data_IF_210898513480
#
_entry.id   IF_210898513480
#
_cell.length_a   1.000
_cell.length_b   1.000
_cell.length_c   1.000
_cell.angle_alpha   90.00
_cell.angle_beta   90.00
_cell.angle_gamma   90.00
#
_symmetry.space_group_name_H-M   'P 1'
#
loop_
_entity.id
_entity.type
_entity.pdbx_description
1 polymer ?
#
# COMPACT_ATOMS: atom_id res chain seq x y z
N UNK A 1 20.70 11.30 7.20
CA UNK A 1 20.06 11.72 8.60
C UNK A 1 19.11 12.54 7.32
N UNK A 2 18.17 11.77 6.85
CA UNK A 2 17.05 12.47 5.60
C UNK A 2 15.98 13.16 6.72
N UNK A 3 15.57 14.50 6.51
CA UNK A 3 14.55 15.19 7.09
C UNK A 3 13.17 14.54 7.36
N UNK A 4 12.80 14.17 8.09
CA UNK A 4 11.15 13.55 8.23
C UNK A 4 10.56 15.09 8.20
N UNK A 5 10.05 16.07 7.18
CA UNK A 5 9.19 17.00 7.54
C UNK A 5 8.07 16.35 8.44
N UNK A 6 8.31 16.82 9.51
CA UNK A 6 6.92 16.59 10.81
C UNK A 6 5.77 17.62 10.50
N UNK A 7 4.49 17.53 9.75
CA UNK A 7 3.57 18.44 10.11
C UNK A 7 3.03 19.05 11.49
N UNK A 8 2.61 19.91 12.04
CA UNK A 8 2.50 19.96 13.03
C UNK A 8 1.34 19.62 13.70
N UNK A 9 1.65 18.94 15.28
CA UNK A 9 0.55 18.24 15.56
C UNK A 9 -0.80 18.79 15.58
N UNK A 10 -2.44 18.15 15.15
CA UNK A 10 -2.99 18.33 14.91
C UNK A 10 -3.39 18.55 16.83
N UNK A 11 -4.02 19.43 16.99
CA UNK A 11 -4.09 19.43 18.80
C UNK A 11 -6.02 19.25 18.47
N UNK A 12 -6.61 19.53 17.59
CA UNK A 12 -7.95 19.66 17.88
C UNK A 12 -8.27 18.52 17.03
N UNK A 13 -9.47 17.78 18.01
CA UNK A 13 -10.20 16.38 17.59
C UNK A 13 -10.95 17.20 16.20
N UNK A 14 -11.20 16.14 15.11
CA UNK A 14 -11.76 16.71 14.06
C UNK A 14 -13.24 16.71 14.31
N UNK A 15 -14.15 17.50 13.75
CA UNK A 15 -15.94 17.76 14.05
C UNK A 15 -16.40 16.89 12.94
N UNK A 16 -16.08 16.60 12.16
CA UNK A 16 -16.99 15.90 11.04
C UNK A 16 -16.02 15.34 10.19
N UNK A 17 -16.54 13.73 10.67
CA UNK A 17 -15.65 12.30 10.37
C UNK A 17 -16.57 11.64 9.48
N UNK A 18 -16.12 11.03 8.44
CA UNK A 18 -16.83 9.73 7.68
C UNK A 18 -16.18 9.04 7.18
N UNK A 19 -16.48 7.64 7.92
CA UNK A 19 -15.97 6.39 7.70
C UNK A 19 -16.47 5.69 6.52
N UNK A 20 -15.23 5.45 5.50
CA UNK A 20 -15.84 4.42 4.46
C UNK A 20 -15.61 2.84 4.68
N UNK A 21 -16.42 2.04 4.38
CA UNK A 21 -16.15 0.71 5.39
C UNK A 21 -16.69 0.22 4.11
N UNK A 22 -15.59 -0.96 3.84
CA UNK A 22 -15.64 -2.34 3.72
C UNK A 22 -16.21 -3.70 3.95
N UNK A 23 -17.74 -3.44 3.76
CA UNK A 23 -18.14 -4.81 4.31
C UNK A 23 -17.55 -5.91 4.76
N UNK A 24 -16.90 -6.24 3.43
CA UNK A 24 -15.94 -7.84 3.42
C UNK A 24 -15.02 -8.16 4.52
N UNK A 25 -14.79 -6.98 5.60
CA UNK A 25 -13.86 -6.43 6.62
C UNK A 25 -14.25 -8.22 7.90
N UNK A 26 -12.97 -8.48 8.05
CA UNK A 26 -13.20 -9.86 9.49
C UNK A 26 -14.06 -9.10 10.86
N UNK A 27 -14.01 -7.70 10.95
CA UNK A 27 -14.59 -6.93 11.78
C UNK A 27 -16.11 -6.76 11.73
N UNK A 28 -16.61 -7.26 10.57
CA UNK A 28 -18.27 -6.69 10.42
C UNK A 28 -18.71 -5.56 10.85
N UNK A 29 -19.64 -4.69 10.33
CA UNK A 29 -19.84 -3.39 10.34
C UNK A 29 -20.31 -2.96 11.74
N UNK A 30 -21.42 -3.76 12.04
CA UNK A 30 -22.16 -3.50 13.44
C UNK A 30 -20.85 -3.14 14.77
N UNK A 31 -19.63 -3.76 14.65
CA UNK A 31 -18.35 -3.90 15.51
C UNK A 31 -17.65 -2.57 15.61
N UNK A 32 -17.33 -1.71 13.69
CA UNK A 32 -16.78 -1.00 13.56
C UNK A 32 -17.75 0.38 13.66
N UNK A 33 -18.82 0.33 13.41
CA UNK A 33 -20.08 1.34 14.41
C UNK A 33 -19.73 1.58 15.63
N UNK A 34 -20.19 0.53 16.57
CA UNK A 34 -20.03 0.25 17.82
C UNK A 34 -18.28 1.20 18.14
N UNK A 35 -17.57 0.52 17.60
CA UNK A 35 -16.28 1.79 18.10
C UNK A 35 -15.87 2.58 17.68
N UNK A 36 -16.62 3.57 16.44
CA UNK A 36 -16.40 4.65 16.31
C UNK A 36 -17.40 5.60 16.97
N UNK A 37 -18.39 5.34 17.10
CA UNK A 37 -19.34 5.77 18.13
C UNK A 37 -19.15 6.16 19.94
N UNK A 38 -18.43 5.40 20.11
CA UNK A 38 -18.14 5.35 21.68
C UNK A 38 -16.44 6.17 21.90
N UNK A 39 -16.04 6.31 20.41
CA UNK A 39 -14.53 7.02 20.55
C UNK A 39 -14.75 8.26 20.37
N UNK A 40 -16.37 9.10 19.41
CA UNK A 40 -16.66 10.18 18.87
C UNK A 40 -17.16 10.87 20.17
N UNK A 41 -16.60 12.13 20.39
CA UNK A 41 -16.63 13.23 21.43
C UNK A 41 -17.85 13.94 21.30
N UNK A 42 -18.99 14.40 21.97
CA UNK A 42 -19.68 15.24 22.13
C UNK A 42 -19.49 15.91 21.17
N UNK A 43 -20.37 16.39 20.25
CA UNK A 43 -20.57 17.65 19.30
C UNK A 43 -19.60 17.28 18.01
N UNK A 44 -19.31 15.99 17.90
CA UNK A 44 -18.42 15.76 16.53
C UNK A 44 -19.64 14.77 15.44
N UNK A 45 -19.71 15.14 14.49
CA UNK A 45 -20.70 14.18 13.55
C UNK A 45 -19.79 13.19 13.07
N UNK A 46 -20.32 12.34 12.49
CA UNK A 46 -20.09 10.86 12.17
C UNK A 46 -20.92 10.36 11.02
N UNK A 47 -20.46 10.49 9.32
CA UNK A 47 -21.15 9.62 8.78
C UNK A 47 -20.36 7.95 8.74
N UNK A 48 -20.93 6.73 8.19
CA UNK A 48 -20.49 5.65 7.83
C UNK A 48 -21.19 5.40 6.64
N UNK A 49 -20.45 4.98 6.08
CA UNK A 49 -20.58 4.89 4.41
C UNK A 49 -20.36 3.54 4.13
N UNK A 50 -21.16 2.64 3.96
CA UNK A 50 -20.32 1.07 3.26
C UNK A 50 -20.59 1.26 1.75
N UNK A 51 -19.08 0.61 1.40
CA UNK A 51 -18.46 0.15 -0.10
C UNK A 51 -19.01 -1.06 -0.40
N UNK A 52 -20.15 -1.25 -1.28
CA UNK A 52 -20.28 -3.11 -1.93
C UNK A 52 -19.80 -2.96 -3.23
N UNK A 53 -19.92 -2.13 -4.31
CA UNK A 53 -19.40 -2.07 -5.56
C UNK A 53 -17.51 -1.67 -5.70
N UNK A 54 -16.97 -1.85 -6.91
CA UNK A 54 -16.05 -1.65 -7.51
C UNK A 54 -15.97 0.06 -7.38
N UNK A 55 -15.23 0.80 -7.12
CA UNK A 55 -14.76 2.05 -6.99
C UNK A 55 -15.92 2.71 -6.02
N UNK A 56 -16.75 2.23 -5.38
CA UNK A 56 -17.29 2.92 -4.42
C UNK A 56 -16.89 3.88 -3.44
N UNK A 57 -16.04 3.00 -2.68
CA UNK A 57 -14.61 3.59 -2.12
C UNK A 57 -14.40 4.99 -2.49
N UNK A 58 -13.59 5.15 -3.81
CA UNK A 58 -13.32 6.46 -4.61
C UNK A 58 -14.54 7.35 -4.28
N UNK A 59 -15.51 7.06 -4.78
CA UNK A 59 -16.36 7.88 -5.15
C UNK A 59 -16.89 8.42 -3.50
N UNK A 60 -17.27 7.50 -2.46
CA UNK A 60 -17.69 8.40 -1.50
C UNK A 60 -16.52 8.44 -0.51
N UNK A 61 -15.32 8.41 -0.61
CA UNK A 61 -13.90 9.62 -0.20
C UNK A 61 -14.00 10.78 -1.01
N UNK A 62 -14.30 10.71 -2.46
CA UNK A 62 -14.36 11.94 -3.34
C UNK A 62 -15.47 13.02 -2.41
N UNK A 63 -16.60 12.39 -2.36
CA UNK A 63 -17.80 12.91 -2.05
C UNK A 63 -17.42 13.70 -0.60
N UNK A 64 -16.75 12.63 0.12
CA UNK A 64 -16.62 13.38 1.89
C UNK A 64 -15.53 14.19 1.82
N UNK A 65 -14.54 14.27 0.83
CA UNK A 65 -13.78 15.11 0.83
C UNK A 65 -14.36 16.94 0.66
N UNK A 66 -15.42 17.11 0.38
CA UNK A 66 -16.11 18.37 -0.01
C UNK A 66 -16.28 19.01 1.69
N UNK A 67 -16.49 18.11 2.36
CA UNK A 67 -17.05 18.88 4.00
C UNK A 67 -16.42 18.08 4.91
N UNK A 68 -15.71 16.87 5.12
CA UNK A 68 -14.85 16.28 5.99
C UNK A 68 -13.89 16.80 6.56
N UNK A 69 -13.80 17.11 8.30
CA UNK A 69 -12.25 17.19 8.47
C UNK A 69 -11.45 16.24 8.09
N UNK A 70 -11.76 15.02 8.65
CA UNK A 70 -11.44 13.47 8.42
C UNK A 70 -12.24 12.29 7.50
N UNK A 71 -11.39 11.82 6.39
CA UNK A 71 -12.00 10.59 6.30
C UNK A 71 -11.45 9.38 6.50
N UNK A 72 -12.23 8.36 6.66
CA UNK A 72 -11.42 7.13 7.63
C UNK A 72 -11.37 6.31 6.52
N UNK A 73 -10.43 5.66 6.24
CA UNK A 73 -10.44 4.17 5.53
C UNK A 73 -11.05 2.69 6.37
N UNK A 74 -12.11 2.12 6.20
CA UNK A 74 -12.02 0.92 7.24
C UNK A 74 -11.99 -0.40 6.36
N UNK A 75 -10.99 -1.29 6.38
CA UNK A 75 -10.38 -1.81 5.76
C UNK A 75 -9.15 -2.95 5.46
N UNK A 76 -8.45 -3.55 4.35
CA UNK A 76 -7.57 -3.72 4.17
C UNK A 76 -6.74 -2.76 3.09
N UNK A 77 -5.34 -2.69 2.88
CA UNK A 77 -4.96 -2.07 2.08
C UNK A 77 -5.65 -1.30 1.10
N UNK A 78 -5.72 -2.20 0.07
CA UNK A 78 -6.89 -1.66 -0.69
C UNK A 78 -8.00 -0.96 -1.00
N UNK A 79 -8.32 -0.77 0.22
CA UNK A 79 -9.45 0.32 0.67
C UNK A 79 -9.02 1.45 1.13
N UNK A 80 -7.49 1.18 2.30
CA UNK A 80 -6.83 2.05 2.13
C UNK A 80 -6.46 3.12 1.07
N UNK A 81 -6.19 2.25 -0.15
CA UNK A 81 -5.41 2.73 -1.27
C UNK A 81 -6.60 3.65 -2.42
N UNK A 82 -7.80 3.01 -2.33
CA UNK A 82 -9.58 3.17 -2.72
C UNK A 82 -9.68 5.17 -2.16
N UNK A 83 -9.73 4.64 -1.20
CA UNK A 83 -10.12 5.85 -0.39
C UNK A 83 -9.18 7.01 -0.63
N UNK A 84 -7.56 6.64 -0.63
CA UNK A 84 -6.73 7.64 -0.82
C UNK A 84 -7.19 8.52 -2.15
N UNK A 85 -7.27 7.24 -3.31
CA UNK A 85 -7.35 7.72 -4.58
C UNK A 85 -8.68 8.77 -4.48
N UNK A 86 -10.04 8.68 -4.00
CA UNK A 86 -10.75 9.76 -3.52
C UNK A 86 -10.47 10.96 -3.18
N UNK A 87 -9.17 11.46 -2.25
CA UNK A 87 -8.70 12.15 -1.71
C UNK A 87 -7.71 12.78 -2.23
N UNK A 88 -6.98 12.60 -3.38
CA UNK A 88 -6.18 13.22 -4.14
C UNK A 88 -5.89 14.70 -4.56
N UNK A 89 -5.41 15.33 -3.74
CA UNK A 89 -5.51 16.96 -4.15
C UNK A 89 -6.73 17.93 -3.36
N UNK A 90 -7.35 16.78 -2.54
CA UNK A 90 -8.57 17.88 -1.59
C UNK A 90 -7.40 18.12 0.05
N UNK A 91 -6.64 17.52 0.22
CA UNK A 91 -5.72 18.24 1.91
C UNK A 91 -6.49 17.35 3.04
N UNK A 92 -7.78 16.73 2.53
CA UNK A 92 -8.80 15.95 3.64
C UNK A 92 -7.60 14.96 4.24
N UNK A 93 -7.34 15.14 5.66
CA UNK A 93 -6.69 14.19 6.64
C UNK A 93 -7.42 12.78 6.33
N UNK A 94 -6.84 11.76 5.97
CA UNK A 94 -7.00 10.19 5.82
C UNK A 94 -6.67 9.37 7.46
N UNK A 95 -7.47 8.73 8.12
CA UNK A 95 -7.62 7.97 9.15
C UNK A 95 -7.78 6.25 8.27
N UNK A 96 -7.29 5.48 9.73
CA UNK A 96 -6.77 3.87 9.06
C UNK A 96 -7.58 3.16 10.00
N UNK A 97 -8.80 2.41 10.35
CA UNK A 97 -9.17 1.45 10.98
C UNK A 97 -8.47 0.28 10.56
N UNK A 98 -7.57 -0.71 10.21
CA UNK A 98 -7.37 -2.09 10.05
C UNK A 98 -8.05 -2.89 9.77
N UNK A 99 -8.77 -3.25 9.26
CA UNK A 99 -9.59 -4.40 9.33
C UNK A 99 -9.81 -5.69 8.18
N UNK A 100 -8.39 -5.62 7.70
CA UNK A 100 -7.97 -6.53 6.24
C UNK A 100 -6.68 -7.53 6.76
N UNK A 101 -6.14 -8.28 6.00
CA UNK A 101 -4.82 -9.25 6.05
C UNK A 101 -3.62 -9.04 6.60
N UNK A 102 -3.30 -8.23 6.05
CA UNK A 102 -1.97 -7.39 6.06
C UNK A 102 -1.93 -6.07 6.50
N UNK A 103 -2.95 -5.39 6.13
CA UNK A 103 -2.78 -3.61 6.88
C UNK A 103 -1.20 -3.16 6.66
N UNK A 104 -0.55 -2.99 5.52
CA UNK A 104 1.00 -3.21 5.60
C UNK A 104 0.75 -1.66 5.90
N UNK A 105 0.57 -0.57 5.38
CA UNK A 105 0.43 1.16 5.34
C UNK A 105 0.20 1.26 6.86
N UNK A 106 -1.01 0.63 7.24
CA UNK A 106 -1.44 0.89 9.12
C UNK A 106 -0.24 0.59 9.60
N UNK A 107 0.65 -0.72 9.69
CA UNK A 107 1.89 -1.48 10.68
C UNK A 107 3.12 0.03 10.04
N UNK A 108 3.38 -0.01 9.02
CA UNK A 108 4.07 1.29 8.29
C UNK A 108 4.01 2.49 9.39
N UNK A 109 2.49 3.20 9.20
CA UNK A 109 2.51 4.25 10.49
C UNK A 109 2.33 4.33 11.56
N UNK A 110 2.37 2.41 12.31
CA UNK A 110 2.50 3.06 13.37
C UNK A 110 1.00 3.04 14.44
N UNK A 111 0.00 2.16 13.27
CA UNK A 111 -1.92 2.50 13.29
C UNK A 111 -2.07 1.08 14.32
N UNK A 112 -2.11 1.93 15.59
CA UNK A 112 -2.86 0.18 16.32
C UNK A 112 -4.03 -0.78 15.55
N UNK A 113 -3.57 -2.09 15.58
CA UNK A 113 -4.13 -3.24 14.71
C UNK A 113 -5.47 -3.47 15.30
N UNK A 114 -5.92 -2.80 17.10
CA UNK A 114 -7.30 -3.22 17.65
C UNK A 114 -8.45 -2.51 16.91
N UNK A 115 -9.17 -2.22 16.89
CA UNK A 115 -10.60 -1.72 16.29
C UNK A 115 -11.04 -0.31 17.05
N UNK A 116 -10.67 -1.02 18.22
CA UNK A 116 -11.09 0.44 19.76
C UNK A 116 -10.28 1.12 19.70
N UNK A 117 -9.09 0.81 19.62
CA UNK A 117 -7.67 1.58 19.36
C UNK A 117 -7.40 2.48 18.51
N UNK A 118 -7.66 1.48 17.34
CA UNK A 118 -7.63 2.32 15.76
C UNK A 118 -8.93 3.47 15.84
N UNK A 119 -10.12 3.31 16.41
CA UNK A 119 -11.17 4.82 16.63
C UNK A 119 -10.56 5.66 17.90
N UNK A 120 -9.85 5.68 18.60
CA UNK A 120 -9.50 6.50 19.88
C UNK A 120 -8.64 6.90 19.02
N UNK A 121 -7.79 6.96 18.24
CA UNK A 121 -6.70 7.42 17.54
C UNK A 121 -7.42 8.57 16.90
N UNK A 122 -8.38 8.38 15.60
CA UNK A 122 -8.98 9.39 15.16
C UNK A 122 -9.92 10.53 15.55
N UNK A 123 -10.25 9.89 16.93
CA UNK A 123 -10.46 11.40 18.01
C UNK A 123 -9.82 11.82 18.75
N UNK A 124 -8.76 11.29 19.17
CA UNK A 124 -7.76 12.10 20.22
C UNK A 124 -6.73 12.99 19.29
N UNK A 125 -5.67 13.44 20.37
CA UNK A 125 -4.73 14.08 19.83
C UNK A 125 -3.99 13.09 18.94
N UNK A 126 -3.69 14.09 17.66
CA UNK A 126 -2.84 12.71 17.22
C UNK A 126 -1.90 13.87 16.06
N UNK A 127 -0.28 13.12 15.64
CA UNK A 127 0.64 13.68 14.58
C UNK A 127 -0.27 13.47 13.18
N UNK A 128 -0.19 14.13 12.36
CA UNK A 128 0.17 13.65 10.87
C UNK A 128 1.59 13.54 10.30
N UNK A 129 1.44 13.02 9.37
CA UNK A 129 2.62 12.34 8.32
C UNK A 129 2.22 12.39 6.75
N UNK A 130 2.51 13.27 5.94
CA UNK A 130 2.24 12.95 4.40
C UNK A 130 3.29 11.87 3.96
N UNK A 131 2.56 11.06 2.45
CA UNK A 131 3.15 10.58 2.13
C UNK A 131 3.04 10.62 0.60
N UNK A 132 4.21 9.88 -0.09
CA UNK A 132 3.69 9.79 -1.78
C UNK A 132 2.97 8.54 -1.96
N UNK A 133 3.04 8.75 -3.12
CA UNK A 133 2.18 8.01 -3.86
C UNK A 133 2.56 7.28 -5.28
N UNK A 134 2.63 6.26 -5.64
CA UNK A 134 2.37 5.65 -6.84
C UNK A 134 0.89 5.93 -7.44
N UNK A 135 0.87 7.01 -8.74
CA UNK A 135 -0.56 7.23 -9.21
C UNK A 135 -0.57 6.92 -11.16
N UNK A 136 -1.82 6.30 -11.55
CA UNK A 136 -1.86 6.21 -12.49
C UNK A 136 -3.36 6.26 -13.19
N UNK A 137 -3.63 7.41 -14.40
CA UNK A 137 -4.79 7.54 -14.46
C UNK A 137 -5.28 8.56 -12.81
N UNK A 138 -6.66 7.74 -12.23
CA UNK A 138 -6.73 8.75 -11.21
C UNK A 138 -7.15 7.58 -10.23
N UNK A 139 -6.01 6.69 -10.01
CA UNK A 139 -5.62 5.55 -9.14
C UNK A 139 -4.49 5.53 -8.25
N UNK A 140 -4.33 5.71 -7.20
CA UNK A 140 -2.87 4.93 -6.57
C UNK A 140 -3.10 3.73 -6.24
N UNK A 141 -1.63 3.85 -5.54
CA UNK A 141 -0.96 2.71 -4.77
C UNK A 141 -0.21 3.52 -3.97
N UNK A 142 -0.53 2.83 -2.11
CA UNK A 142 0.18 3.83 -0.95
C UNK A 142 1.61 3.03 -0.97
N UNK A 143 1.58 1.52 -1.57
CA UNK A 143 2.94 0.74 -1.35
C UNK A 143 3.49 -0.17 -2.29
N UNK A 144 2.78 -0.27 -3.16
CA UNK A 144 3.93 -0.99 -4.17
C UNK A 144 2.54 -1.66 -5.20
N UNK A 145 3.37 -1.14 -6.35
CA UNK A 145 2.22 -1.71 -7.99
C UNK A 145 3.46 -3.17 -8.47
N UNK A 146 2.70 -3.86 -9.21
CA UNK A 146 3.56 -5.09 -10.08
C UNK A 146 3.00 -5.94 -10.73
N UNK A 147 3.89 -5.74 -11.84
CA UNK A 147 3.39 -6.71 -13.41
C UNK A 147 3.90 -7.78 -13.52
N UNK A 148 3.39 -8.65 -14.33
CA UNK A 148 3.98 -10.30 -14.50
C UNK A 148 3.66 -11.41 -13.59
N UNK A 149 3.05 -10.79 -12.33
CA UNK A 149 2.71 -11.62 -11.24
C UNK A 149 1.80 -11.71 -10.73
N UNK A 150 1.08 -12.88 -10.44
CA UNK A 150 -0.51 -13.24 -9.70
C UNK A 150 -0.57 -12.60 -8.60
N UNK A 151 -1.25 -11.20 -8.55
CA UNK A 151 -1.60 -10.11 -7.50
C UNK A 151 -1.93 -11.57 -6.08
N UNK A 152 -3.10 -12.36 -6.43
CA UNK A 152 -3.27 -13.51 -5.25
C UNK A 152 -2.44 -14.52 -4.74
N UNK A 153 -1.00 -14.38 -5.79
CA UNK A 153 -0.17 -15.74 -4.83
C UNK A 153 0.30 -15.66 -3.83
N UNK A 154 0.47 -14.41 -2.94
CA UNK A 154 0.28 -14.18 -1.42
C UNK A 154 -0.76 -14.10 -0.57
N UNK A 155 -2.04 -14.35 -0.80
CA UNK A 155 -2.87 -14.55 -0.69
C UNK A 155 -2.89 -16.02 -0.52
N UNK A 156 -2.38 -17.17 -1.16
CA UNK A 156 -2.30 -18.48 -1.41
C UNK A 156 -1.36 -18.93 0.01
N UNK A 157 -0.64 -18.18 1.00
CA UNK A 157 0.24 -18.24 1.61
C UNK A 157 -0.94 -19.36 3.07
N UNK A 158 -0.28 -20.56 3.41
CA UNK A 158 -1.21 -21.09 3.93
C UNK A 158 -1.24 -20.25 5.52
N UNK A 159 -2.52 -20.26 6.38
CA UNK A 159 -2.91 -19.41 7.29
C UNK A 159 -2.41 -20.37 8.58
N UNK A 160 -2.69 -21.65 8.35
CA UNK A 160 -1.31 -22.28 9.60
C UNK A 160 -0.14 -22.32 9.43
N UNK A 161 0.72 -21.72 8.32
CA UNK A 161 2.35 -21.73 8.99
C UNK A 161 2.16 -20.65 8.61
N UNK A 162 1.56 -19.28 8.35
CA UNK A 162 1.91 -17.91 9.17
C UNK A 162 1.65 -18.09 10.62
N UNK A 163 0.54 -18.44 11.25
CA UNK A 163 0.97 -19.01 13.07
C UNK A 163 1.97 -19.48 13.45
N UNK A 164 2.73 -20.48 12.40
CA UNK A 164 3.47 -20.86 13.42
C UNK A 164 5.25 -19.98 12.94
N UNK A 165 5.21 -20.04 11.98
CA UNK A 165 6.39 -19.00 11.11
C UNK A 165 6.70 -17.74 10.94
N UNK A 166 5.48 -17.08 11.19
CA UNK A 166 5.11 -15.63 11.18
C UNK A 166 5.51 -15.40 9.12
N UNK A 167 6.34 -14.12 9.09
CA UNK A 167 6.36 -14.17 7.64
C UNK A 167 7.48 -14.76 6.83
N UNK A 168 7.83 -16.05 7.51
CA UNK A 168 8.63 -16.88 6.44
C UNK A 168 7.71 -17.57 5.89
N UNK A 169 6.51 -17.81 6.48
CA UNK A 169 5.25 -18.29 5.48
C UNK A 169 5.29 -17.68 4.30
N UNK A 170 5.64 -16.84 3.50
CA UNK A 170 5.78 -16.13 2.45
C UNK A 170 6.60 -16.66 1.32
N UNK A 171 7.94 -16.97 1.72
CA UNK A 171 8.94 -17.56 1.12
C UNK A 171 8.65 -18.42 0.06
N UNK A 172 7.72 -19.56 0.38
CA UNK A 172 7.42 -20.40 -0.98
C UNK A 172 6.71 -18.99 -2.28
N UNK A 173 5.87 -18.49 -1.74
CA UNK A 173 5.29 -17.92 -2.55
C UNK A 173 6.27 -16.55 -3.17
N UNK A 174 6.53 -16.28 -2.75
CA UNK A 174 7.86 -15.73 -3.36
C UNK A 174 9.00 -16.45 -4.50
N UNK A 175 8.89 -17.48 -4.36
CA UNK A 175 9.67 -18.09 -5.54
C UNK A 175 9.03 -18.50 -6.04
N UNK A 176 7.77 -18.85 -5.77
CA UNK A 176 6.90 -19.21 -6.68
C UNK A 176 6.65 -18.50 -7.76
N UNK A 177 6.52 -16.79 -7.48
CA UNK A 177 6.17 -15.59 -8.19
C UNK A 177 7.81 -15.81 -8.99
N UNK A 178 8.91 -15.84 -9.11
CA UNK A 178 10.04 -15.77 -9.55
C UNK A 178 9.77 -17.59 -10.36
N UNK A 179 9.02 -18.21 -10.18
CA UNK A 179 9.38 -19.36 -10.98
C UNK A 179 8.33 -19.10 -12.38
N UNK A 180 7.28 -17.88 -12.45
CA UNK A 180 6.41 -17.76 -13.70
C UNK A 180 7.54 -17.80 -14.68
N UNK A 181 6.83 -18.02 -16.17
CA UNK A 181 7.76 -17.73 -17.10
C UNK A 181 8.02 -15.76 -17.39
N UNK A 182 9.01 -15.97 -17.77
CA UNK A 182 9.78 -14.90 -17.52
C UNK A 182 8.64 -14.25 -19.31
N UNK A 183 8.58 -13.11 -18.82
CA UNK A 183 8.15 -12.17 -20.18
C UNK A 183 8.74 -10.71 -20.55
N UNK A 184 8.95 -10.47 -21.75
CA UNK A 184 9.87 -9.35 -21.90
C UNK A 184 9.00 -8.00 -21.91
N UNK A 185 9.31 -7.14 -21.18
CA UNK A 185 9.38 -5.95 -20.21
C UNK A 185 10.32 -4.79 -21.45
N UNK A 186 9.34 -4.17 -22.22
CA UNK A 186 9.71 -2.79 -21.99
C UNK A 186 9.75 -1.95 -21.44
N UNK A 187 10.57 -0.97 -20.87
CA UNK A 187 10.69 -0.21 -19.82
C UNK A 187 11.14 1.01 -20.03
N UNK A 188 10.28 2.05 -20.09
CA UNK A 188 10.64 3.38 -19.52
C UNK A 188 10.89 4.30 -18.34
N UNK A 189 11.73 4.76 -17.65
CA UNK A 189 12.21 5.76 -16.87
C UNK A 189 12.25 7.41 -17.04
N UNK A 190 12.22 8.14 -16.22
CA UNK A 190 13.01 9.46 -16.37
C UNK A 190 14.47 9.23 -17.01
N UNK A 191 15.24 8.55 -17.17
CA UNK A 191 16.91 8.67 -17.27
C UNK A 191 17.21 7.33 -18.48
N UNK A 192 16.48 6.59 -18.37
CA UNK A 192 16.75 5.59 -19.53
C UNK A 192 15.17 4.90 -19.96
N UNK A 193 15.79 3.71 -20.84
CA UNK A 193 15.08 2.85 -21.09
C UNK A 193 15.48 1.07 -20.82
N UNK A 194 15.00 0.25 -20.85
CA UNK A 194 15.18 -1.17 -20.34
C UNK A 194 14.72 -1.58 -21.12
N UNK A 195 15.04 -2.99 -21.89
CA UNK A 195 14.39 -4.75 -22.10
C UNK A 195 15.02 -5.67 -21.80
N UNK A 196 13.97 -5.81 -21.02
CA UNK A 196 14.04 -7.07 -20.62
C UNK A 196 13.29 -8.15 -20.15
N UNK A 197 14.04 -9.64 -20.12
CA UNK A 197 12.68 -10.71 -19.72
C UNK A 197 12.82 -10.34 -18.37
N UNK A 198 11.88 -10.58 -17.61
CA UNK A 198 11.63 -10.78 -16.08
C UNK A 198 10.51 -11.89 -15.68
N UNK A 199 10.06 -12.50 -14.49
CA UNK A 199 9.05 -13.22 -14.37
C UNK A 199 7.84 -12.04 -13.51
N UNK A 200 9.06 -10.88 -12.86
CA UNK A 200 8.19 -9.95 -12.26
C UNK A 200 8.84 -8.70 -12.06
N UNK A 201 8.24 -7.76 -12.27
CA UNK A 201 8.70 -6.09 -12.17
C UNK A 201 7.17 -5.62 -11.06
N UNK A 202 8.48 -4.84 -9.81
CA UNK A 202 7.82 -4.25 -8.74
C UNK A 202 8.15 -2.55 -9.02
N UNK A 203 7.06 -1.60 -9.07
CA UNK A 203 7.05 -0.42 -8.44
C UNK A 203 6.65 0.28 -6.99
N UNK A 204 7.77 0.53 -6.13
CA UNK A 204 7.91 0.60 -4.54
C UNK A 204 7.75 2.04 -4.38
N UNK A 205 7.10 2.36 -3.77
CA UNK A 205 6.74 3.41 -2.84
C UNK A 205 6.89 3.12 -1.92
N UNK A 206 7.03 1.82 -0.80
CA UNK A 206 7.01 1.36 0.40
C UNK A 206 8.09 0.29 0.50
N UNK A 207 8.77 -0.04 1.04
CA UNK A 207 9.94 -0.39 1.29
C UNK A 207 9.36 -2.31 1.82
N UNK A 208 8.89 -2.43 2.95
CA UNK A 208 8.24 -3.29 3.36
C UNK A 208 7.12 -4.22 2.40
N UNK A 209 7.41 -5.67 2.36
CA UNK A 209 6.99 -6.58 1.74
C UNK A 209 5.69 -7.27 2.78
N UNK A 210 4.45 -7.50 3.09
CA UNK A 210 3.52 -8.54 4.16
C UNK A 210 4.46 -7.77 5.30
N UNK A 211 5.22 -7.38 6.09
CA UNK A 211 5.54 -7.19 7.36
C UNK A 211 6.67 -6.02 7.49
N UNK A 212 6.63 -5.56 8.22
CA UNK A 212 7.41 -3.66 8.64
C UNK A 212 9.09 -4.55 8.41
N UNK A 213 9.05 -5.62 9.18
CA UNK A 213 10.97 -6.21 9.16
C UNK A 213 11.38 -7.01 8.23
N UNK A 214 10.23 -7.19 6.91
CA UNK A 214 10.34 -7.86 5.63
C UNK A 214 10.96 -6.95 4.70
N UNK A 215 11.78 -6.17 3.92
CA UNK A 215 11.98 -5.15 3.45
C UNK A 215 12.83 -5.31 1.81
N UNK A 216 12.15 -5.02 0.80
CA UNK A 216 12.76 -5.48 -0.49
C UNK A 216 14.10 -4.92 -0.41
N UNK A 217 14.09 -3.01 0.46
CA UNK A 217 15.24 -2.41 -0.02
C UNK A 217 15.25 -1.22 1.37
N UNK A 218 15.83 -1.24 2.35
CA UNK A 218 15.74 -0.17 3.71
C UNK A 218 15.59 0.85 3.37
N UNK A 219 16.42 1.73 2.12
CA UNK A 219 16.32 2.56 1.49
C UNK A 219 15.12 3.32 0.83
N UNK A 220 14.00 2.38 0.14
CA UNK A 220 13.14 2.68 -0.04
C UNK A 220 11.78 3.63 1.01
N UNK A 221 11.64 4.72 0.34
CA UNK A 221 10.77 5.88 1.61
C UNK A 221 10.00 6.27 0.87
N UNK A 222 8.67 6.37 1.36
CA UNK A 222 7.35 6.75 0.91
C UNK A 222 7.30 8.23 0.89
N UNK A 223 8.18 9.02 1.64
CA UNK A 223 8.08 10.67 2.03
C UNK A 223 9.31 11.08 1.10
N UNK A 224 10.14 11.11 -0.20
CA UNK A 224 10.91 11.38 -0.35
C UNK A 224 10.91 11.87 -2.08
N UNK A 225 9.80 11.55 -2.65
CA UNK A 225 9.63 12.08 -3.88
C UNK A 225 9.66 10.95 -5.17
N UNK A 226 9.93 9.64 -4.23
CA UNK A 226 10.73 8.42 -5.77
C UNK A 226 10.12 7.74 -5.63
N UNK A 227 10.16 6.80 -6.60
CA UNK A 227 9.80 5.67 -6.82
C UNK A 227 10.84 4.65 -7.20
N UNK A 228 10.95 3.25 -6.39
CA UNK A 228 11.92 2.21 -6.47
C UNK A 228 11.21 1.30 -7.59
N UNK A 229 11.70 1.18 -8.96
CA UNK A 229 11.60 0.27 -10.06
C UNK A 229 12.32 -1.13 -9.45
N UNK A 230 11.72 -2.40 -9.47
CA UNK A 230 12.65 -3.29 -9.18
C UNK A 230 12.45 -4.34 -9.79
N UNK A 231 13.29 -4.76 -10.86
CA UNK A 231 12.90 -6.06 -12.06
C UNK A 231 14.07 -6.81 -11.77
N UNK A 232 13.13 -8.26 -11.23
CA UNK A 232 13.87 -9.62 -11.04
C UNK A 232 13.90 -10.28 -12.26
N UNK A 233 15.10 -10.27 -12.13
CA UNK A 233 15.72 -11.17 -13.70
C UNK A 233 16.46 -12.96 -13.31
N UNK A 234 15.91 -13.01 -11.79
CA UNK A 234 16.33 -14.79 -11.95
C UNK A 234 15.13 -15.53 -12.05
N UNK A 235 15.65 -16.42 -13.59
CA UNK A 235 15.45 -17.64 -14.21
C UNK A 235 15.51 -18.49 -13.96
N UNK A 236 16.97 -19.07 -13.40
CA UNK A 236 17.27 -20.61 -13.07
C UNK A 236 16.62 -20.86 -11.28
N UNK A 237 16.87 -21.83 -11.43
CA UNK A 237 16.46 -22.83 -9.81
C UNK A 237 17.15 -22.17 -8.97
N UNK A 238 18.51 -22.20 -9.14
CA UNK A 238 20.06 -21.81 -8.40
C UNK A 238 19.84 -20.14 -8.33
N UNK A 239 19.44 -19.03 -8.90
CA UNK A 239 19.20 -17.56 -9.04
C UNK A 239 18.01 -17.44 -8.18
N UNK A 240 17.09 -17.89 -8.31
CA UNK A 240 15.66 -18.03 -7.70
C UNK A 240 15.68 -18.31 -6.31
N UNK A 241 16.84 -19.76 -6.00
CA UNK A 241 17.25 -19.68 -4.56
C UNK A 241 18.11 -18.36 -3.70
N UNK A 242 18.72 -18.45 -4.26
CA UNK A 242 19.81 -17.10 -3.99
C UNK A 242 18.62 -15.81 -3.55
N UNK A 243 18.16 -14.90 -4.86
CA UNK A 243 17.47 -14.28 -4.41
C UNK A 243 16.59 -14.30 -3.25
N UNK A 244 15.67 -15.13 -3.39
CA UNK A 244 15.12 -15.95 -1.75
C UNK A 244 15.92 -16.02 -0.56
N UNK A 245 16.86 -16.42 -0.67
CA UNK A 245 17.43 -15.84 0.18
C UNK A 245 18.29 -14.83 1.02
N UNK A 246 18.34 -13.84 -0.26
CA UNK A 246 19.10 -12.66 -0.13
C UNK A 246 18.08 -11.92 0.57
N UNK A 247 16.47 -12.00 -0.25
CA UNK A 247 15.67 -10.97 0.69
C UNK A 247 15.47 -11.30 1.70
N UNK A 248 15.44 -13.01 2.50
CA UNK A 248 15.25 -13.56 3.93
C UNK A 248 16.35 -12.51 4.63
N UNK A 249 17.44 -12.60 3.97
CA UNK A 249 18.73 -12.13 4.96
C UNK A 249 18.95 -10.76 4.72
N UNK A 250 17.62 -9.84 4.23
CA UNK A 250 18.10 -8.37 4.01
C UNK A 250 19.66 -7.93 3.01
N UNK A 251 19.54 -8.93 2.36
CA UNK A 251 20.89 -8.40 1.09
C UNK A 251 20.12 -8.45 -0.13
N UNK A 252 18.87 -8.37 -0.74
CA UNK A 252 18.35 -7.93 -1.77
C UNK A 252 18.65 -7.13 -2.74
N UNK A 253 19.31 -5.82 -2.19
CA UNK A 253 19.65 -5.19 -2.57
C UNK A 253 20.48 -5.17 -3.39
N UNK A 254 21.69 -5.98 -3.07
CA UNK A 254 23.12 -6.31 -3.75
C UNK A 254 23.03 -7.09 -4.85
N UNK A 255 21.73 -8.18 -5.13
CA UNK A 255 21.33 -8.91 -5.66
C UNK A 255 22.21 -8.30 -7.44
N UNK A 256 22.62 -9.96 -7.76
CA UNK A 256 22.92 -9.48 -9.09
C UNK A 256 21.07 -9.91 -10.24
N UNK A 257 20.56 -10.46 -9.71
CA UNK A 257 19.47 -10.81 -9.95
C UNK A 257 18.09 -10.03 -9.78
N UNK A 258 18.80 -8.31 -9.48
CA UNK A 258 17.84 -7.15 -9.13
C UNK A 258 18.13 -6.43 -10.22
N UNK A 259 17.59 -5.44 -10.61
CA UNK A 259 17.92 -4.16 -11.46
C UNK A 259 16.89 -3.39 -10.54
N UNK A 260 17.56 -2.39 -9.58
CA UNK A 260 16.95 -1.42 -9.03
C UNK A 260 17.18 0.14 -9.69
N UNK A 261 16.13 0.73 -9.96
CA UNK A 261 16.16 1.93 -10.23
C UNK A 261 15.24 2.66 -9.56
N UNK A 262 16.34 3.65 -9.48
CA UNK A 262 15.01 5.20 -8.44
C UNK A 262 14.66 5.87 -9.63
N UNK A 263 13.40 5.90 -9.70
CA UNK A 263 12.59 6.95 -10.66
C UNK A 263 11.57 7.68 -10.22
N UNK A 264 10.78 8.86 -10.99
CA UNK A 264 9.76 9.91 -11.10
C UNK A 264 8.49 8.68 -11.90
N UNK A 265 9.00 8.49 -12.72
CA UNK A 265 7.91 8.31 -13.67
C UNK A 265 8.55 6.91 -14.14
N UNK A 266 7.53 5.61 -14.49
CA UNK A 266 7.56 4.63 -14.91
C UNK A 266 6.94 4.13 -16.22
N UNK A 267 6.84 3.69 -17.02
CA UNK A 267 5.93 2.68 -18.09
C UNK A 267 6.38 1.42 -18.56
N UNK A 268 5.62 0.67 -18.46
CA UNK A 268 5.94 -0.60 -18.31
C UNK A 268 5.04 -1.22 -19.57
N UNK A 269 5.80 -1.64 -20.35
CA UNK A 269 4.79 -2.48 -21.63
C UNK A 269 5.32 -4.13 -21.97
N UNK A 270 4.18 -4.66 -22.35
CA UNK A 270 4.84 -6.62 -22.74
C UNK A 270 4.16 -6.91 -23.47
N UNK A 271 4.34 -8.03 -24.46
CA UNK A 271 3.79 -8.68 -25.02
C UNK A 271 4.08 -9.78 -25.12
N UNK A 272 2.76 -10.73 -24.74
CA UNK A 272 1.48 -10.31 -24.56
C UNK A 272 1.26 -9.69 -23.25
N UNK A 273 0.25 -8.99 -22.56
CA UNK A 273 -0.22 -8.39 -22.04
C UNK A 273 -0.50 -9.11 -20.92
N UNK A 274 0.21 -8.79 -19.69
CA UNK A 274 0.27 -8.94 -18.38
C UNK A 274 -0.76 -8.30 -17.02
N UNK A 275 -0.86 -8.83 -16.42
CA UNK A 275 -1.88 -8.38 -14.82
C UNK A 275 -0.54 -7.45 -14.58
N UNK A 276 -1.70 -6.43 -14.04
CA UNK A 276 -0.83 -5.25 -12.91
C UNK A 276 -1.99 -5.33 -11.82
N UNK A 277 -1.14 -5.36 -11.01
CA UNK A 277 -1.85 -5.53 -9.72
C UNK A 277 -1.02 -3.65 -8.84
N UNK A 278 -2.26 -3.57 -8.13
CA UNK A 278 -1.72 -2.08 -6.93
C UNK A 278 -2.42 -2.55 -5.37
N UNK A 279 -1.13 -2.43 -4.54
CA UNK A 279 -1.30 -3.08 -3.52
C UNK A 279 -2.14 -4.64 -3.18
N UNK A 280 -1.98 -5.17 -3.84
CA UNK A 280 -2.33 -6.60 -4.16
C UNK A 280 -3.87 -6.28 -4.75
N UNK A 281 -4.48 -5.51 -5.53
CA UNK A 281 -5.93 -5.57 -6.26
C UNK A 281 -5.65 -5.44 -7.52
N UNK A 282 -5.77 -6.08 -8.43
CA UNK A 282 -5.39 -6.32 -9.96
C UNK A 282 -6.26 -5.23 -10.42
N UNK A 283 -5.55 -4.32 -11.50
CA UNK A 283 -6.22 -2.88 -11.54
C UNK A 283 -6.31 -3.13 -13.28
N UNK A 284 -5.95 -4.03 -13.87
CA UNK A 284 -6.04 -4.11 -15.15
C UNK A 284 -4.52 -5.09 -16.09
N UNK A 285 -4.20 -4.43 -17.26
CA UNK A 285 -3.10 -5.38 -17.76
C UNK A 285 -2.22 -4.34 -18.48
N UNK A 286 -0.88 -4.96 -18.81
CA UNK A 286 0.08 -3.31 -19.16
C UNK A 286 -0.76 -3.45 -20.56
N UNK A 287 0.13 -1.76 -21.51
CA UNK A 287 0.73 -1.40 -20.51
C UNK A 287 0.07 -0.36 -19.71
N UNK A 288 1.26 -0.10 -18.81
CA UNK A 288 0.44 0.77 -17.46
C UNK A 288 1.56 2.16 -17.59
N UNK A 289 1.27 3.11 -17.16
CA UNK A 289 2.07 4.21 -16.68
C UNK A 289 1.93 4.66 -15.31
N UNK A 290 2.70 5.29 -14.49
CA UNK A 290 2.68 5.30 -13.25
C UNK A 290 4.03 6.31 -12.87
N UNK A 291 3.21 7.85 -12.39
CA UNK A 291 4.03 8.51 -11.99
C UNK A 291 4.08 8.71 -10.13
N UNK A 292 4.77 9.24 -9.87
CA UNK A 292 4.81 9.96 -8.27
C UNK A 292 4.69 10.91 -8.22
N UNK A 293 3.66 10.52 -6.67
CA UNK A 293 2.75 12.34 -6.40
C UNK A 293 3.70 12.54 -5.19
N UNK A 294 3.90 13.52 -4.85
CA UNK A 294 4.58 13.71 -3.23
C UNK A 294 3.94 13.75 -2.80
N UNK A 295 4.20 13.28 -1.24
CA UNK A 295 3.31 14.28 -0.67
C UNK A 295 1.90 14.16 -0.58
N UNK A 296 1.31 13.41 -1.57
CA UNK A 296 -0.24 13.43 -2.04
C UNK A 296 -0.97 13.23 -0.80
N UNK A 297 -1.04 12.34 0.04
CA UNK A 297 -1.98 12.33 1.21
C UNK A 297 -1.05 12.41 2.21
N UNK A 298 -2.10 12.76 3.32
CA UNK A 298 -1.93 13.47 4.73
C UNK A 298 -2.51 12.29 5.68
N UNK A 299 -1.67 11.53 6.85
CA UNK A 299 -2.68 10.70 7.11
C UNK A 299 -2.39 10.72 8.99
N UNK A 300 -3.71 10.65 9.46
CA UNK A 300 -3.80 10.56 11.03
C UNK A 300 -3.01 9.75 11.63
N UNK A 301 -2.00 9.70 12.51
CA UNK A 301 -0.88 8.92 13.07
C UNK A 301 -0.68 8.68 14.81
N UNK A 302 -0.37 7.97 15.15
CA UNK A 302 -0.24 7.82 17.19
C UNK A 302 0.72 9.25 16.99
N UNK A 303 0.64 9.41 18.64
CA UNK A 303 1.70 10.48 19.28
C UNK A 303 2.68 9.74 19.55
N UNK A 304 3.98 9.93 19.30
CA UNK A 304 4.96 8.70 19.75
C UNK A 304 5.90 9.42 21.24
#
# INVERSE_FOLDING_TARGET
MTGVSFAPNRTVPPRRVVAVVNPATRVGVAAVRSALEQARPAGAWLRIVETTEPGAAVRAAREAAEDADLVVAVGGDGTVADVASGLLGSGVLLGIVPAGSTNIVAQELGIPSGLRAAARLLFARHRTVRRDVGLSGDRCFLHMAGAGFDAHLFDRADPGLKRKVGWLAYLPAAADALREPPVHFAIETDDRRLAVESPLVLIANGGAVIHPLLRLNPAICPDDGWLDLLVFTATTPAAIARTVSEFATGRLAGSPDLIAVRTKTVRLATDPPVPVQFDGDVIGVTPVSVDVAPLAIEFAVPLR
#
